data_IF_406006290636
#
_entry.id   IF_406006290636
#
_cell.length_a   1.000
_cell.length_b   1.000
_cell.length_c   1.000
_cell.angle_alpha   90.00
_cell.angle_beta   90.00
_cell.angle_gamma   90.00
#
_symmetry.space_group_name_H-M   'P 1'
#
loop_
_entity.id
_entity.type
_entity.pdbx_description
1 polymer ?
2 branched ?
3 branched ?
4 non-polymer ?
5 water ?
#
# COMPACT_ATOMS: atom_id res chain seq x y z
N UNK A 1 6.16 6.37 21.05
CA UNK A 1 4.96 5.73 21.67
C UNK A 1 3.63 5.97 20.95
N UNK A 2 3.35 5.21 19.89
CA UNK A 2 2.07 5.28 19.16
C UNK A 2 1.97 6.46 18.18
N UNK A 3 2.77 6.35 17.14
CA UNK A 3 2.77 7.32 16.05
C UNK A 3 2.14 6.70 14.82
N UNK A 4 1.69 7.58 13.94
CA UNK A 4 1.14 7.18 12.66
C UNK A 4 1.94 7.91 11.61
N UNK A 5 2.44 7.16 10.61
CA UNK A 5 3.28 7.71 9.54
C UNK A 5 2.49 8.07 8.26
N UNK A 6 2.53 9.33 7.89
CA UNK A 6 1.88 9.76 6.65
C UNK A 6 2.95 10.05 5.58
N UNK A 7 2.91 9.29 4.50
CA UNK A 7 3.85 9.44 3.41
C UNK A 7 3.25 10.35 2.34
N UNK A 8 4.07 11.25 1.79
CA UNK A 8 3.60 12.18 0.77
C UNK A 8 4.44 12.01 -0.49
N UNK A 9 3.80 11.67 -1.60
CA UNK A 9 4.50 11.46 -2.88
C UNK A 9 5.13 12.74 -3.44
N UNK A 10 4.32 13.80 -3.46
CA UNK A 10 4.75 15.11 -3.93
C UNK A 10 3.98 16.19 -3.23
N UNK A 11 4.71 17.11 -2.62
CA UNK A 11 4.12 18.28 -1.98
C UNK A 11 3.44 19.14 -3.06
N UNK A 12 2.28 19.73 -2.76
CA UNK A 12 1.55 20.54 -3.74
C UNK A 12 2.37 21.69 -4.30
N UNK A 13 3.26 22.23 -3.47
CA UNK A 13 4.08 23.37 -3.85
C UNK A 13 5.56 23.10 -3.66
N UNK A 14 6.35 23.99 -4.22
CA UNK A 14 7.77 23.74 -4.47
C UNK A 14 8.60 23.67 -3.20
N UNK A 15 8.43 24.66 -2.34
CA UNK A 15 9.24 24.77 -1.13
C UNK A 15 8.63 24.06 0.09
N UNK A 16 9.29 22.97 0.50
CA UNK A 16 8.91 22.19 1.68
C UNK A 16 8.81 23.02 2.96
N UNK A 17 9.65 24.06 3.07
CA UNK A 17 9.73 24.87 4.27
C UNK A 17 8.47 25.71 4.48
N UNK A 18 7.74 26.01 3.41
CA UNK A 18 6.53 26.81 3.53
C UNK A 18 5.26 25.96 3.74
N UNK A 19 5.40 24.65 3.77
CA UNK A 19 4.26 23.74 3.85
C UNK A 19 4.25 22.92 5.14
N UNK A 20 3.06 22.52 5.60
CA UNK A 20 2.92 21.74 6.81
C UNK A 20 1.75 20.79 6.81
N UNK A 21 1.73 19.90 7.79
CA UNK A 21 0.65 18.93 7.96
C UNK A 21 -0.26 19.31 9.15
N UNK A 22 -1.49 19.64 8.82
CA UNK A 22 -2.48 20.07 9.79
C UNK A 22 -3.38 18.88 10.03
N UNK A 23 -3.49 18.47 11.29
CA UNK A 23 -4.19 17.24 11.65
C UNK A 23 -5.30 17.48 12.68
N UNK A 24 -6.26 16.58 12.70
CA UNK A 24 -7.31 16.59 13.69
C UNK A 24 -7.89 15.19 13.90
N UNK A 25 -8.98 15.11 14.67
CA UNK A 25 -9.56 13.83 15.10
C UNK A 25 -8.63 13.07 16.04
N UNK A 26 -8.37 11.78 15.81
CA UNK A 26 -7.72 10.94 16.84
C UNK A 26 -6.19 11.10 16.95
N UNK A 27 -5.70 12.34 16.83
CA UNK A 27 -4.28 12.65 17.07
C UNK A 27 -4.17 13.29 18.46
N UNK A 28 -3.00 13.15 19.11
CA UNK A 28 -2.86 13.60 20.49
C UNK A 28 -3.15 15.10 20.67
N UNK A 29 -2.51 15.91 19.82
CA UNK A 29 -2.65 17.35 19.88
C UNK A 29 -3.07 17.86 18.50
N UNK A 30 -4.38 17.98 18.28
CA UNK A 30 -4.89 18.48 17.00
C UNK A 30 -4.30 19.85 16.73
N UNK A 31 -3.94 20.11 15.47
CA UNK A 31 -3.28 21.36 15.14
C UNK A 31 -4.11 22.57 15.58
N UNK A 32 -3.42 23.60 16.07
CA UNK A 32 -4.06 24.87 16.37
C UNK A 32 -3.23 25.99 15.78
N UNK A 33 -3.78 27.21 15.75
CA UNK A 33 -3.07 28.39 15.27
C UNK A 33 -2.74 28.29 13.78
N UNK A 34 -3.80 28.25 12.99
CA UNK A 34 -3.75 28.21 11.54
C UNK A 34 -2.99 29.43 10.95
N UNK A 35 -2.10 29.24 9.98
CA UNK A 35 -1.69 27.92 9.46
C UNK A 35 -0.45 27.35 10.11
N UNK A 36 0.24 28.17 10.89
CA UNK A 36 1.60 27.86 11.37
C UNK A 36 1.70 26.77 12.43
N UNK A 37 0.60 26.50 13.14
CA UNK A 37 0.54 25.38 14.07
C UNK A 37 0.58 23.99 13.44
N UNK A 38 0.45 23.94 12.11
CA UNK A 38 0.71 22.71 11.35
C UNK A 38 2.12 22.14 11.62
N UNK A 39 2.29 20.85 11.36
CA UNK A 39 3.59 20.19 11.46
C UNK A 39 4.37 20.43 10.17
N UNK A 40 5.44 21.21 10.28
CA UNK A 40 6.22 21.68 9.12
C UNK A 40 6.87 20.54 8.31
N UNK A 41 6.84 20.66 6.99
CA UNK A 41 7.55 19.72 6.12
C UNK A 41 9.03 20.07 6.04
N UNK A 42 9.40 21.20 6.64
CA UNK A 42 10.81 21.59 6.68
C UNK A 42 11.69 20.46 7.26
N UNK A 43 11.20 19.80 8.31
CA UNK A 43 11.92 18.70 8.95
C UNK A 43 11.43 17.29 8.60
N UNK A 44 10.69 17.20 7.50
CA UNK A 44 10.23 15.94 6.96
C UNK A 44 11.40 15.06 6.55
N UNK A 45 11.31 13.77 6.88
CA UNK A 45 12.26 12.78 6.40
C UNK A 45 11.79 12.26 5.06
N UNK A 46 12.66 11.53 4.38
CA UNK A 46 12.41 11.13 3.00
C UNK A 46 12.71 9.66 2.86
N UNK A 47 11.97 8.97 1.98
CA UNK A 47 12.30 7.60 1.59
C UNK A 47 12.16 7.45 0.08
N UNK A 48 12.10 6.21 -0.42
CA UNK A 48 12.01 5.91 -1.85
C UNK A 48 10.84 6.62 -2.53
N UNK A 49 9.77 6.75 -1.78
CA UNK A 49 8.50 7.25 -2.30
C UNK A 49 8.36 8.78 -2.29
N UNK A 50 8.89 9.42 -1.25
CA UNK A 50 8.73 10.85 -1.07
C UNK A 50 8.99 11.23 0.37
N UNK A 51 8.37 12.30 0.85
CA UNK A 51 8.51 12.66 2.25
C UNK A 51 7.62 11.83 3.17
N UNK A 52 7.89 11.92 4.47
CA UNK A 52 7.01 11.40 5.50
C UNK A 52 7.12 12.17 6.82
N UNK A 53 5.99 12.23 7.52
CA UNK A 53 5.90 12.84 8.84
C UNK A 53 5.18 11.86 9.77
N UNK A 54 5.62 11.79 11.04
CA UNK A 54 5.00 10.91 12.03
C UNK A 54 4.19 11.72 13.01
N UNK A 55 2.93 11.33 13.17
CA UNK A 55 1.98 12.08 13.98
C UNK A 55 1.60 11.26 15.22
N UNK A 56 1.68 11.86 16.40
CA UNK A 56 1.36 11.18 17.63
C UNK A 56 -0.14 11.00 17.75
N UNK A 57 -0.56 9.77 18.00
CA UNK A 57 -1.98 9.43 18.08
C UNK A 57 -2.60 9.63 19.46
N UNK A 58 -3.89 9.98 19.47
CA UNK A 58 -4.71 10.17 20.68
C UNK A 58 -5.14 8.80 21.15
N UNK A 59 -4.16 7.95 21.47
CA UNK A 59 -4.40 6.52 21.32
C UNK A 59 -3.77 5.57 22.30
N UNK A 60 -4.41 4.41 22.48
CA UNK A 60 -5.66 4.14 21.75
C UNK A 60 -6.90 4.72 22.47
N UNK A 61 -8.11 4.44 21.98
CA UNK A 61 -8.34 3.66 20.77
C UNK A 61 -8.43 4.58 19.55
N UNK A 62 -7.29 5.19 19.18
CA UNK A 62 -7.22 6.06 17.99
C UNK A 62 -7.63 5.28 16.74
N UNK A 63 -8.52 5.86 15.95
CA UNK A 63 -9.05 5.14 14.80
C UNK A 63 -9.20 6.04 13.56
N UNK A 64 -9.40 7.34 13.76
CA UNK A 64 -9.54 8.22 12.63
C UNK A 64 -8.51 9.33 12.65
N UNK A 65 -7.68 9.38 11.62
CA UNK A 65 -6.68 10.44 11.47
C UNK A 65 -7.06 11.33 10.28
N UNK A 66 -7.35 12.59 10.56
CA UNK A 66 -7.74 13.52 9.51
C UNK A 66 -6.64 14.53 9.35
N UNK A 67 -6.46 15.03 8.13
CA UNK A 67 -5.31 15.86 7.81
C UNK A 67 -5.45 16.60 6.50
N UNK A 68 -4.59 17.60 6.33
CA UNK A 68 -4.44 18.28 5.05
C UNK A 68 -3.02 18.79 4.95
N UNK A 69 -2.57 19.14 3.75
CA UNK A 69 -1.36 19.95 3.62
C UNK A 69 -1.74 21.42 3.36
N UNK A 70 -1.16 22.31 4.16
CA UNK A 70 -1.40 23.74 4.04
C UNK A 70 -0.09 24.45 3.74
N UNK A 71 -0.14 25.78 3.55
CA UNK A 71 1.08 26.57 3.42
C UNK A 71 1.04 27.74 4.40
N UNK A 72 2.15 28.49 4.48
CA UNK A 72 2.33 29.53 5.51
C UNK A 72 1.39 30.70 5.32
N UNK A 73 0.85 30.82 4.13
CA UNK A 73 -0.33 31.63 4.11
C UNK A 73 -1.00 31.63 2.82
N UNK A 74 -2.22 31.14 2.90
CA UNK A 74 -2.65 30.35 4.07
C UNK A 74 -3.64 29.29 3.59
N UNK A 75 -3.19 28.56 2.59
CA UNK A 75 -4.03 27.75 1.74
C UNK A 75 -4.22 26.32 2.24
N UNK A 76 -5.40 25.76 2.01
CA UNK A 76 -5.59 24.35 2.20
C UNK A 76 -5.31 23.75 0.84
N UNK A 77 -4.10 23.25 0.66
CA UNK A 77 -3.65 22.78 -0.64
C UNK A 77 -4.28 21.47 -1.13
N UNK A 78 -4.52 20.53 -0.23
CA UNK A 78 -4.98 19.20 -0.66
C UNK A 78 -6.49 19.02 -0.62
N UNK A 79 -7.18 19.79 0.22
CA UNK A 79 -8.52 19.46 0.66
C UNK A 79 -8.39 18.58 1.90
N UNK A 80 -9.49 18.39 2.62
CA UNK A 80 -9.50 17.59 3.84
C UNK A 80 -9.44 16.12 3.50
N UNK A 81 -8.56 15.40 4.18
CA UNK A 81 -8.41 13.96 4.02
C UNK A 81 -8.57 13.31 5.38
N UNK A 82 -8.99 12.04 5.37
CA UNK A 82 -9.10 11.22 6.58
C UNK A 82 -8.63 9.81 6.26
N UNK A 83 -8.00 9.15 7.23
CA UNK A 83 -7.68 7.73 7.17
C UNK A 83 -8.32 7.08 8.40
N UNK A 84 -8.95 5.93 8.19
CA UNK A 84 -9.46 5.15 9.30
C UNK A 84 -8.60 3.90 9.43
N UNK A 85 -8.05 3.68 10.62
CA UNK A 85 -7.32 2.45 10.85
C UNK A 85 -8.25 1.25 10.56
N UNK A 86 -7.81 0.37 9.68
CA UNK A 86 -8.52 -0.87 9.42
C UNK A 86 -8.44 -1.75 10.65
N UNK A 87 -7.26 -1.84 11.24
CA UNK A 87 -7.03 -2.55 12.48
C UNK A 87 -6.18 -1.65 13.37
N UNK A 88 -6.18 -1.91 14.68
CA UNK A 88 -5.29 -1.18 15.61
C UNK A 88 -3.80 -1.09 15.19
N UNK A 89 -3.26 -2.09 14.51
CA UNK A 89 -1.84 -2.08 14.16
C UNK A 89 -1.53 -1.26 12.89
N UNK A 90 -2.57 -0.87 12.14
CA UNK A 90 -2.36 -0.02 10.98
C UNK A 90 -1.70 1.29 11.42
N UNK A 91 -0.51 1.56 10.88
CA UNK A 91 0.36 2.65 11.39
C UNK A 91 0.95 3.59 10.32
N UNK A 92 0.55 3.41 9.07
CA UNK A 92 1.06 4.22 7.97
C UNK A 92 -0.02 4.38 6.91
N UNK A 93 0.00 5.52 6.23
CA UNK A 93 -0.81 5.75 5.04
C UNK A 93 0.04 6.51 4.03
N UNK A 94 -0.36 6.42 2.76
CA UNK A 94 0.35 7.05 1.64
C UNK A 94 -0.58 7.99 0.88
N UNK A 95 -0.08 9.18 0.62
CA UNK A 95 -0.76 10.19 -0.19
C UNK A 95 -0.05 10.23 -1.54
N UNK A 96 -0.76 9.97 -2.63
CA UNK A 96 -0.11 10.04 -3.95
C UNK A 96 -0.17 11.43 -4.54
N UNK A 97 0.24 11.55 -5.81
CA UNK A 97 0.33 12.84 -6.47
C UNK A 97 -1.02 13.55 -6.65
N UNK A 98 -2.11 12.78 -6.73
CA UNK A 98 -3.48 13.35 -6.79
C UNK A 98 -4.15 13.42 -5.42
N UNK A 99 -3.36 13.23 -4.37
CA UNK A 99 -3.85 13.22 -2.98
C UNK A 99 -4.93 12.17 -2.68
N UNK A 100 -4.84 11.01 -3.34
CA UNK A 100 -5.59 9.84 -2.90
C UNK A 100 -4.85 9.18 -1.77
N UNK A 101 -5.60 8.57 -0.85
CA UNK A 101 -5.05 7.90 0.32
C UNK A 101 -5.08 6.37 0.20
N UNK A 102 -3.94 5.72 0.50
CA UNK A 102 -3.83 4.26 0.46
C UNK A 102 -3.30 3.73 1.78
N UNK A 103 -3.62 2.47 2.09
CA UNK A 103 -3.10 1.77 3.27
C UNK A 103 -1.77 1.06 3.00
N UNK A 104 -1.23 1.27 1.80
CA UNK A 104 0.03 0.68 1.33
C UNK A 104 0.70 1.68 0.38
N UNK A 105 1.98 1.48 0.07
CA UNK A 105 2.65 2.27 -0.94
C UNK A 105 2.16 1.88 -2.33
N UNK A 106 1.56 2.82 -3.05
CA UNK A 106 1.11 2.55 -4.42
C UNK A 106 2.28 2.41 -5.39
N UNK A 107 2.09 1.58 -6.41
CA UNK A 107 3.16 1.25 -7.35
C UNK A 107 2.93 1.99 -8.66
N UNK A 108 3.96 2.06 -9.52
CA UNK A 108 3.84 2.81 -10.79
C UNK A 108 2.67 2.27 -11.61
N UNK A 109 2.03 3.15 -12.37
CA UNK A 109 0.93 2.78 -13.25
C UNK A 109 1.37 1.66 -14.22
N UNK A 110 0.41 0.87 -14.67
CA UNK A 110 0.71 -0.26 -15.53
C UNK A 110 1.46 -1.40 -14.83
N UNK A 111 1.19 -1.59 -13.55
CA UNK A 111 1.70 -2.72 -12.80
C UNK A 111 0.69 -3.12 -11.76
N UNK A 112 0.60 -4.43 -11.49
CA UNK A 112 0.01 -4.92 -10.25
C UNK A 112 1.10 -5.69 -9.50
N UNK A 113 1.39 -5.24 -8.28
CA UNK A 113 2.24 -5.97 -7.34
C UNK A 113 1.42 -7.02 -6.60
N UNK A 114 1.84 -8.26 -6.73
CA UNK A 114 1.22 -9.36 -6.01
C UNK A 114 2.08 -9.68 -4.79
N UNK A 115 1.59 -9.34 -3.61
CA UNK A 115 2.29 -9.66 -2.37
C UNK A 115 1.85 -11.02 -1.80
N UNK A 116 2.82 -11.83 -1.39
CA UNK A 116 2.53 -13.13 -0.81
C UNK A 116 3.28 -13.31 0.49
N UNK A 117 2.54 -13.53 1.58
CA UNK A 117 3.11 -13.73 2.91
C UNK A 117 2.87 -15.15 3.37
N UNK A 118 3.92 -15.80 3.87
CA UNK A 118 3.79 -17.09 4.56
C UNK A 118 4.12 -17.00 6.04
N UNK A 119 3.19 -17.47 6.87
CA UNK A 119 3.38 -17.52 8.31
C UNK A 119 4.64 -18.30 8.66
N UNK A 120 4.87 -19.39 7.91
CA UNK A 120 6.10 -20.17 8.00
C UNK A 120 7.24 -19.58 7.13
N UNK A 121 8.25 -20.39 6.88
CA UNK A 121 8.97 -20.39 5.60
C UNK A 121 9.48 -19.11 4.94
N UNK A 122 9.76 -19.16 3.64
CA UNK A 122 9.62 -20.34 2.75
C UNK A 122 8.40 -20.36 1.80
N UNK A 123 8.36 -19.67 0.66
CA UNK A 123 9.31 -18.78 -0.04
C UNK A 123 10.21 -19.43 -1.09
N UNK A 124 11.09 -20.35 -0.74
CA UNK A 124 11.77 -21.10 -1.81
C UNK A 124 11.39 -22.56 -1.66
N UNK A 125 10.51 -23.12 -2.55
CA UNK A 125 10.27 -22.68 -3.95
C UNK A 125 8.82 -22.27 -4.30
N UNK A 126 8.47 -21.03 -3.96
CA UNK A 126 7.12 -20.53 -4.20
C UNK A 126 7.09 -19.68 -5.45
N UNK A 127 6.05 -19.86 -6.24
CA UNK A 127 5.89 -19.15 -7.51
C UNK A 127 4.44 -18.88 -7.85
N UNK A 128 4.24 -17.94 -8.77
CA UNK A 128 2.93 -17.56 -9.24
C UNK A 128 2.72 -17.96 -10.70
N UNK A 129 1.64 -18.69 -10.96
CA UNK A 129 1.22 -18.97 -12.33
C UNK A 129 0.05 -18.03 -12.60
N UNK A 130 0.16 -17.20 -13.63
CA UNK A 130 -0.87 -16.20 -13.89
C UNK A 130 -1.21 -16.02 -15.38
N UNK A 131 -2.38 -15.43 -15.61
CA UNK A 131 -2.96 -15.30 -16.93
C UNK A 131 -3.96 -14.13 -16.86
N UNK A 132 -4.50 -13.74 -18.01
CA UNK A 132 -5.62 -12.82 -18.14
C UNK A 132 -5.34 -11.34 -17.97
N UNK A 133 -5.14 -10.60 -19.06
CA UNK A 133 -4.99 -9.12 -19.05
C UNK A 133 -3.60 -8.68 -18.62
N UNK A 134 -2.63 -9.57 -18.81
CA UNK A 134 -1.25 -9.33 -18.44
C UNK A 134 -0.38 -9.39 -19.69
N UNK A 135 0.68 -8.58 -19.70
CA UNK A 135 1.63 -8.54 -20.82
C UNK A 135 2.23 -9.92 -21.05
N UNK A 136 2.68 -10.55 -19.97
CA UNK A 136 3.40 -11.82 -20.05
C UNK A 136 2.74 -12.96 -19.24
N UNK A 137 1.70 -13.58 -19.79
CA UNK A 137 1.06 -14.73 -19.12
C UNK A 137 2.03 -15.89 -18.96
N UNK A 138 2.00 -16.55 -17.81
CA UNK A 138 2.89 -17.68 -17.56
C UNK A 138 2.94 -18.60 -18.80
N UNK A 139 4.16 -18.82 -19.31
CA UNK A 139 4.41 -19.72 -20.45
C UNK A 139 5.90 -19.99 -20.69
N UNK A 140 6.49 -21.00 -20.03
CA UNK A 140 5.80 -21.90 -19.14
C UNK A 140 6.53 -23.21 -18.88
N UNK A 141 5.87 -24.30 -19.27
CA UNK A 141 6.09 -25.65 -18.77
C UNK A 141 5.73 -25.80 -17.29
N UNK A 142 4.46 -26.09 -17.05
CA UNK A 142 3.93 -26.49 -15.74
C UNK A 142 4.95 -27.36 -14.98
N UNK A 143 5.15 -27.08 -13.68
CA UNK A 143 4.49 -26.02 -12.94
C UNK A 143 5.38 -24.81 -12.55
N UNK A 144 5.98 -24.11 -13.50
CA UNK A 144 6.80 -22.93 -13.14
C UNK A 144 6.67 -21.78 -14.15
N UNK A 145 6.09 -20.65 -13.76
CA UNK A 145 5.82 -20.28 -12.39
C UNK A 145 6.83 -19.18 -12.16
N UNK A 146 6.38 -17.93 -12.10
CA UNK A 146 7.27 -16.82 -11.73
C UNK A 146 7.55 -16.92 -10.25
N UNK A 147 8.84 -17.02 -9.91
CA UNK A 147 9.29 -17.26 -8.55
C UNK A 147 9.03 -16.05 -7.66
N UNK A 148 8.65 -16.30 -6.40
CA UNK A 148 8.54 -15.25 -5.39
C UNK A 148 9.93 -15.10 -4.77
N UNK A 149 10.66 -14.08 -5.24
CA UNK A 149 12.08 -13.95 -4.92
C UNK A 149 12.38 -12.64 -4.18
N UNK A 150 11.77 -11.55 -4.64
CA UNK A 150 11.86 -10.22 -4.02
C UNK A 150 11.13 -10.14 -2.68
N UNK A 151 11.72 -9.42 -1.73
CA UNK A 151 11.19 -9.23 -0.38
C UNK A 151 10.76 -7.77 -0.16
N UNK A 152 9.53 -7.56 0.31
CA UNK A 152 9.04 -6.24 0.62
C UNK A 152 8.51 -6.17 2.03
N UNK A 153 7.62 -5.22 2.29
CA UNK A 153 7.01 -5.04 3.62
C UNK A 153 5.99 -6.12 4.00
N UNK A 154 5.38 -6.75 2.99
CA UNK A 154 4.22 -7.65 3.21
C UNK A 154 4.43 -9.09 2.73
N UNK A 155 5.61 -9.63 3.04
CA UNK A 155 6.00 -10.94 2.55
C UNK A 155 6.74 -10.73 1.25
N UNK A 156 6.81 -11.77 0.42
CA UNK A 156 7.48 -11.63 -0.87
C UNK A 156 6.53 -10.99 -1.89
N UNK A 157 7.06 -10.62 -3.06
CA UNK A 157 6.21 -10.02 -4.10
C UNK A 157 6.69 -10.24 -5.54
N UNK A 158 5.74 -10.15 -6.46
CA UNK A 158 6.04 -10.10 -7.88
C UNK A 158 5.29 -8.91 -8.47
N UNK A 159 6.00 -8.11 -9.25
CA UNK A 159 5.40 -7.06 -10.07
C UNK A 159 5.03 -7.57 -11.46
N UNK A 160 3.76 -7.40 -11.83
CA UNK A 160 3.24 -7.91 -13.10
C UNK A 160 2.91 -6.77 -14.08
N UNK A 161 3.58 -6.77 -15.23
CA UNK A 161 3.27 -5.84 -16.33
C UNK A 161 1.82 -6.01 -16.80
N UNK A 162 1.05 -4.93 -16.76
CA UNK A 162 -0.38 -5.00 -17.04
C UNK A 162 -0.77 -5.05 -18.53
N UNK A 163 -0.56 -3.95 -19.25
CA UNK A 163 -1.16 -3.73 -20.58
C UNK A 163 -2.53 -3.07 -20.48
N UNK A 164 -2.91 -2.36 -21.55
CA UNK A 164 -4.28 -1.86 -21.76
C UNK A 164 -4.80 -0.97 -20.63
N UNK A 165 -6.14 -0.98 -20.51
CA UNK A 165 -6.82 -0.61 -19.29
C UNK A 165 -7.11 -1.96 -18.61
N UNK A 166 -6.07 -2.53 -18.00
CA UNK A 166 -6.18 -3.86 -17.41
C UNK A 166 -7.35 -3.90 -16.44
N UNK A 167 -8.15 -4.96 -16.59
CA UNK A 167 -9.40 -5.13 -15.85
C UNK A 167 -9.25 -6.18 -14.76
N UNK A 168 -8.91 -7.39 -15.19
CA UNK A 168 -9.08 -8.57 -14.35
C UNK A 168 -8.03 -9.62 -14.69
N UNK A 169 -7.50 -10.28 -13.67
CA UNK A 169 -6.56 -11.37 -13.91
C UNK A 169 -6.76 -12.56 -12.98
N UNK A 170 -6.25 -13.72 -13.40
CA UNK A 170 -6.30 -14.92 -12.61
C UNK A 170 -4.92 -15.47 -12.33
N UNK A 171 -4.81 -16.26 -11.27
CA UNK A 171 -3.52 -16.82 -10.87
C UNK A 171 -3.67 -18.03 -9.95
N UNK A 172 -2.61 -18.81 -9.82
CA UNK A 172 -2.51 -19.87 -8.82
C UNK A 172 -1.19 -19.70 -8.07
N UNK A 173 -1.25 -19.80 -6.75
CA UNK A 173 -0.05 -19.81 -5.93
C UNK A 173 0.48 -21.24 -6.05
N UNK A 174 1.79 -21.38 -6.31
CA UNK A 174 2.41 -22.69 -6.49
C UNK A 174 3.56 -22.98 -5.52
N UNK A 175 3.59 -24.21 -5.00
CA UNK A 175 4.70 -24.76 -4.21
C UNK A 175 5.40 -25.80 -5.08
N UNK A 176 6.49 -25.40 -5.72
CA UNK A 176 7.20 -26.29 -6.65
C UNK A 176 7.95 -27.43 -5.96
N UNK A 177 7.95 -27.44 -4.63
CA UNK A 177 8.57 -28.52 -3.86
C UNK A 177 7.68 -29.76 -3.79
N UNK A 178 6.52 -29.70 -4.44
CA UNK A 178 5.50 -30.72 -4.22
C UNK A 178 5.16 -31.61 -5.42
N UNK A 179 4.44 -32.69 -5.13
CA UNK A 179 3.85 -33.57 -6.11
C UNK A 179 2.52 -32.98 -6.55
N UNK A 180 1.82 -32.34 -5.61
CA UNK A 180 0.79 -31.31 -5.91
C UNK A 180 1.10 -29.82 -5.60
N UNK A 181 1.40 -29.13 -6.68
CA UNK A 181 1.99 -27.80 -6.69
C UNK A 181 1.06 -26.67 -6.25
N UNK A 182 -0.24 -26.90 -6.31
CA UNK A 182 -1.20 -25.81 -6.38
C UNK A 182 -1.40 -24.86 -5.16
N UNK A 183 -0.94 -25.23 -3.97
CA UNK A 183 -1.34 -24.57 -2.70
C UNK A 183 -2.88 -24.49 -2.51
N UNK A 184 -3.56 -23.81 -3.43
CA UNK A 184 -5.02 -23.88 -3.54
C UNK A 184 -5.37 -24.43 -4.93
N UNK A 185 -6.24 -25.43 -4.95
CA UNK A 185 -6.56 -26.15 -6.19
C UNK A 185 -7.27 -25.29 -7.22
N UNK A 186 -8.18 -24.45 -6.74
CA UNK A 186 -9.02 -23.65 -7.62
C UNK A 186 -8.35 -22.33 -7.99
N UNK A 187 -8.51 -21.94 -9.25
CA UNK A 187 -8.05 -20.64 -9.76
C UNK A 187 -8.51 -19.48 -8.90
N UNK A 188 -7.56 -18.60 -8.55
CA UNK A 188 -7.89 -17.30 -8.02
C UNK A 188 -8.29 -16.44 -9.21
N UNK A 189 -9.20 -15.50 -8.97
CA UNK A 189 -9.63 -14.51 -9.96
C UNK A 189 -9.82 -13.16 -9.31
N UNK A 190 -9.16 -12.15 -9.87
CA UNK A 190 -9.26 -10.80 -9.36
C UNK A 190 -9.70 -9.81 -10.44
N UNK A 191 -10.65 -8.95 -10.07
CA UNK A 191 -11.11 -7.87 -10.93
C UNK A 191 -10.31 -6.58 -10.67
N UNK A 192 -10.96 -5.58 -10.08
CA UNK A 192 -10.39 -4.30 -9.64
C UNK A 192 -8.91 -3.95 -9.93
N UNK A 193 -8.37 -4.40 -11.06
CA UNK A 193 -7.00 -4.08 -11.42
C UNK A 193 -6.77 -2.59 -11.78
N UNK A 194 -7.87 -1.83 -11.83
CA UNK A 194 -7.79 -0.38 -12.03
C UNK A 194 -7.71 0.36 -10.71
N UNK A 195 -8.42 -0.17 -9.72
CA UNK A 195 -8.69 0.51 -8.46
C UNK A 195 -7.64 0.22 -7.38
N UNK A 196 -6.54 -0.45 -7.73
CA UNK A 196 -5.60 -0.91 -6.72
C UNK A 196 -4.09 -0.68 -6.96
N UNK A 197 -3.42 -1.63 -7.62
CA UNK A 197 -1.95 -1.60 -7.85
C UNK A 197 -1.17 -2.61 -7.00
N UNK A 198 -1.65 -2.87 -5.78
CA UNK A 198 -1.14 -3.95 -4.95
C UNK A 198 -2.32 -4.86 -4.54
N UNK A 199 -2.06 -6.18 -4.50
CA UNK A 199 -2.95 -7.13 -3.81
C UNK A 199 -2.13 -7.96 -2.82
N UNK A 200 -2.82 -8.50 -1.80
CA UNK A 200 -2.16 -9.11 -0.68
C UNK A 200 -2.71 -10.49 -0.46
N UNK A 201 -1.80 -11.48 -0.45
CA UNK A 201 -2.18 -12.87 -0.27
C UNK A 201 -1.39 -13.51 0.85
N UNK A 202 -1.91 -14.59 1.44
CA UNK A 202 -1.15 -15.25 2.48
C UNK A 202 -1.44 -16.73 2.59
N UNK A 203 -0.43 -17.50 2.95
CA UNK A 203 -0.62 -18.93 3.24
C UNK A 203 -1.43 -19.66 2.15
N UNK A 204 -2.52 -20.30 2.53
CA UNK A 204 -3.42 -20.96 1.57
C UNK A 204 -4.80 -20.33 1.66
N UNK A 205 -4.83 -19.07 2.13
CA UNK A 205 -6.03 -18.26 2.27
C UNK A 205 -6.69 -18.05 0.92
N UNK A 206 -7.95 -18.41 0.86
CA UNK A 206 -8.77 -18.25 -0.34
C UNK A 206 -8.94 -16.78 -0.77
N UNK A 207 -8.83 -15.85 0.20
CA UNK A 207 -9.16 -14.45 -0.06
C UNK A 207 -8.03 -13.66 -0.69
N UNK A 208 -8.43 -12.75 -1.59
CA UNK A 208 -7.52 -11.80 -2.19
C UNK A 208 -7.75 -10.50 -1.44
N UNK A 209 -6.79 -10.13 -0.60
CA UNK A 209 -6.94 -8.93 0.18
C UNK A 209 -6.41 -7.71 -0.56
N UNK A 210 -7.01 -6.58 -0.25
CA UNK A 210 -6.77 -5.31 -0.91
C UNK A 210 -6.03 -4.33 0.02
N UNK A 211 -5.75 -4.81 1.23
CA UNK A 211 -4.91 -4.11 2.19
C UNK A 211 -3.91 -5.10 2.80
N UNK A 212 -2.77 -4.61 3.27
CA UNK A 212 -1.79 -5.46 3.97
C UNK A 212 -2.20 -5.96 5.35
N UNK A 213 -3.39 -5.64 5.87
CA UNK A 213 -3.84 -6.16 7.18
C UNK A 213 -4.78 -7.37 7.06
N UNK A 214 -4.97 -7.85 5.84
CA UNK A 214 -5.72 -9.08 5.57
C UNK A 214 -7.13 -9.03 6.20
N UNK A 215 -7.79 -7.90 6.01
CA UNK A 215 -9.18 -7.76 6.43
C UNK A 215 -10.01 -7.50 5.20
N UNK A 216 -11.22 -8.03 5.20
CA UNK A 216 -12.09 -7.95 4.02
C UNK A 216 -12.68 -6.58 3.81
N UNK A 217 -12.75 -6.24 2.52
CA UNK A 217 -13.37 -5.02 1.94
C UNK A 217 -12.38 -4.03 1.32
#
# INVERSE_FOLDING_TARGET
DNYFRIHVKKLPEENKDAQGLWTWDDVEKPSENWPNGALSFKDAKKDDYGYYLDVKLKGEQAKKISFLINNTAGKNLTGDKSVEKLVPKMNEAWLDQDYKVFSYEPQPAGTVRVNYYRTDGNYDKKSLWYWGDVKNPSSAQWPDGTDFTATGKYGRYIDIPLNEAAREFGFLLLDESKGDVKIRKENYKFTDLKNHSQIFLKDDDESIYTNPYYVHD
#
